data_IF_049733070518
#
_entry.id   IF_049733070518
#
_cell.length_a   1.000
_cell.length_b   1.000
_cell.length_c   1.000
_cell.angle_alpha   90.00
_cell.angle_beta   90.00
_cell.angle_gamma   90.00
#
_symmetry.space_group_name_H-M   'P 1'
#
loop_
_entity.id
_entity.type
_entity.pdbx_description
1 polymer ?
#
# COMPACT_ATOMS: atom_id res chain seq x y z
N UNK A 1 -7.94 -10.41 -18.97
CA UNK A 1 -7.17 -10.81 -17.72
C UNK A 1 -8.04 -12.47 -17.09
N UNK A 2 -8.00 -13.41 -17.55
CA UNK A 2 -9.40 -13.92 -17.46
C UNK A 2 -8.79 -14.79 -16.18
N UNK A 3 -9.39 -15.51 -15.48
CA UNK A 3 -10.58 -15.47 -14.60
C UNK A 3 -9.91 -15.48 -12.60
N UNK A 4 -9.79 -14.55 -12.50
CA UNK A 4 -9.47 -14.18 -10.67
C UNK A 4 -10.82 -15.35 -9.79
N UNK A 5 -11.87 -15.14 -10.97
CA UNK A 5 -12.73 -15.98 -10.18
C UNK A 5 -13.43 -17.68 -10.21
N UNK A 6 -11.89 -17.90 -11.06
CA UNK A 6 -12.52 -19.25 -11.95
C UNK A 6 -11.51 -20.70 -10.74
N UNK A 7 -10.80 -19.87 -9.78
CA UNK A 7 -10.22 -20.62 -8.70
C UNK A 7 -10.39 -20.29 -7.19
N UNK A 8 -10.38 -21.11 -6.51
CA UNK A 8 -10.75 -20.96 -5.00
C UNK A 8 -9.76 -20.67 -4.49
N UNK A 9 -8.41 -20.81 -4.85
CA UNK A 9 -6.62 -20.58 -4.39
C UNK A 9 -6.61 -19.30 -4.70
N UNK A 10 -6.58 -18.93 -3.03
CA UNK A 10 -6.64 -17.15 -3.16
C UNK A 10 -4.84 -17.08 -2.89
N UNK A 11 -3.65 -18.01 -2.88
CA UNK A 11 -1.98 -17.31 -2.57
C UNK A 11 -2.04 -16.63 -3.69
N UNK A 12 -2.70 -16.17 -4.89
CA UNK A 12 -2.46 -14.70 -5.83
C UNK A 12 -2.51 -13.76 -5.04
N UNK A 13 -3.72 -13.55 -3.84
CA UNK A 13 -3.99 -12.55 -3.47
C UNK A 13 -2.51 -11.81 -2.15
N UNK A 14 -1.45 -12.51 -2.23
CA UNK A 14 -0.42 -12.20 -1.50
C UNK A 14 0.23 -13.24 -0.70
N UNK A 15 1.72 -13.09 -0.09
CA UNK A 15 2.38 -14.49 0.50
C UNK A 15 3.14 -13.31 1.51
N UNK A 16 3.77 -14.10 2.64
CA UNK A 16 4.82 -13.58 3.76
C UNK A 16 5.91 -14.06 3.31
N UNK A 17 7.42 -13.07 2.64
CA UNK A 17 8.17 -14.19 3.06
C UNK A 17 9.28 -14.31 4.40
N UNK A 18 8.90 -14.67 5.02
CA UNK A 18 9.49 -15.26 6.72
C UNK A 18 11.03 -14.80 6.52
N UNK A 19 11.64 -15.25 5.46
CA UNK A 19 12.81 -15.36 5.29
C UNK A 19 13.78 -14.06 4.60
N UNK A 20 13.07 -12.85 5.05
CA UNK A 20 13.27 -11.88 4.06
C UNK A 20 14.26 -11.01 5.21
N UNK A 21 15.47 -10.40 4.98
CA UNK A 21 16.14 -10.23 6.41
C UNK A 21 15.39 -8.73 6.91
N UNK A 22 14.81 -7.91 5.46
CA UNK A 22 13.98 -6.46 6.18
C UNK A 22 12.85 -7.10 6.69
N UNK A 23 12.75 -8.62 7.15
CA UNK A 23 11.09 -8.72 7.66
C UNK A 23 11.06 -8.33 9.14
N UNK A 24 10.21 -7.75 10.17
CA UNK A 24 9.23 -6.92 9.09
C UNK A 24 9.62 -5.69 8.63
N UNK A 25 9.41 -5.51 7.61
CA UNK A 25 9.33 -4.59 6.50
C UNK A 25 8.67 -2.91 7.41
N UNK A 26 8.22 -3.19 7.45
CA UNK A 26 7.08 -1.66 8.37
C UNK A 26 6.49 -2.18 9.94
N UNK A 27 6.37 -1.26 10.51
CA UNK A 27 6.08 -1.05 11.69
C UNK A 27 4.01 -1.12 11.90
N UNK A 28 4.09 -1.76 12.93
CA UNK A 28 2.38 -1.22 12.91
C UNK A 28 1.75 -2.22 12.10
N UNK A 29 2.05 -3.54 11.56
CA UNK A 29 1.13 -3.92 10.51
C UNK A 29 0.39 -5.49 11.67
N UNK A 30 -0.95 -5.20 11.70
CA UNK A 30 -1.94 -5.69 12.50
C UNK A 30 -1.89 -7.04 12.27
N UNK A 31 -1.88 -7.84 10.83
CA UNK A 31 -2.83 -8.97 10.71
C UNK A 31 -0.96 -9.77 9.10
N UNK A 32 -1.15 -10.60 8.17
CA UNK A 32 -0.53 -10.98 7.71
C UNK A 32 0.58 -10.21 6.68
N UNK A 33 1.77 -10.19 6.70
CA UNK A 33 2.63 -9.21 5.73
C UNK A 33 2.30 -9.76 4.32
N UNK A 34 1.91 -8.87 3.66
CA UNK A 34 2.05 -9.01 1.92
C UNK A 34 3.43 -8.39 1.93
N UNK A 35 4.06 -9.15 0.92
CA UNK A 35 5.54 -9.19 0.25
C UNK A 35 5.19 -9.26 -1.26
N UNK A 36 4.11 -9.06 -1.78
CA UNK A 36 3.78 -8.61 -3.47
C UNK A 36 3.48 -7.22 -3.20
N UNK A 37 3.62 -6.54 -1.96
CA UNK A 37 3.35 -5.33 -2.42
C UNK A 37 4.58 -4.25 -1.86
N UNK A 38 6.20 -5.12 -1.50
CA UNK A 38 6.81 -4.27 -1.11
C UNK A 38 7.40 -3.57 -1.81
N UNK A 39 7.19 -3.54 -3.00
CA UNK A 39 6.92 -1.59 -3.60
C UNK A 39 5.49 -1.39 -4.14
N UNK A 40 5.33 -0.46 -3.81
CA UNK A 40 3.68 0.34 -3.76
C UNK A 40 3.26 0.90 -5.06
N UNK A 41 2.75 -0.47 -5.60
CA UNK A 41 2.43 -0.18 -7.15
C UNK A 41 1.36 1.26 -7.14
N UNK A 42 0.84 1.53 -5.98
CA UNK A 42 0.36 2.97 -5.99
C UNK A 42 1.12 4.34 -6.05
N UNK A 43 2.43 4.07 -5.98
CA UNK A 43 3.29 5.02 -5.33
C UNK A 43 3.33 6.15 -6.67
N UNK A 44 2.81 5.94 -8.27
CA UNK A 44 2.44 7.19 -9.15
C UNK A 44 1.02 7.61 -8.89
N UNK A 45 0.10 7.39 -8.34
CA UNK A 45 -1.12 7.43 -8.25
C UNK A 45 -1.44 8.33 -6.94
N UNK A 46 -2.75 9.01 -6.92
CA UNK A 46 -3.27 9.77 -5.61
C UNK A 46 -3.77 8.35 -5.12
N UNK A 47 -3.57 8.55 -4.22
CA UNK A 47 -3.91 7.45 -2.82
C UNK A 47 -3.98 7.76 -1.32
N UNK A 48 -5.07 6.85 -0.48
CA UNK A 48 -5.24 7.61 0.61
C UNK A 48 -4.07 6.83 1.74
N UNK A 49 -3.04 6.28 1.45
CA UNK A 49 -2.23 5.52 2.18
C UNK A 49 -0.82 6.53 2.62
N UNK A 50 -0.64 6.82 3.75
CA UNK A 50 0.12 8.13 4.31
C UNK A 50 1.46 7.94 3.44
N UNK A 51 1.86 9.02 2.99
CA UNK A 51 3.22 9.39 2.18
C UNK A 51 3.89 10.90 2.87
N UNK A 52 4.88 11.22 2.59
CA UNK A 52 5.83 12.45 2.39
C UNK A 52 6.18 12.91 1.06
N UNK A 53 5.94 13.82 0.69
CA UNK A 53 6.57 14.55 -0.63
C UNK A 53 7.77 15.20 -0.73
N UNK A 54 8.94 14.47 -1.33
CA UNK A 54 10.07 15.28 -1.02
C UNK A 54 10.46 15.12 -2.62
N UNK A 55 11.50 15.84 -3.06
CA UNK A 55 12.47 16.08 -4.20
C UNK A 55 13.55 15.15 -4.44
N UNK A 56 13.58 14.39 -5.54
CA UNK A 56 14.93 13.40 -4.97
C UNK A 56 16.29 14.72 -6.11
N UNK A 57 17.51 13.91 -5.49
CA UNK A 57 18.64 14.44 -6.46
C UNK A 57 18.54 14.91 -8.00
N UNK A 58 17.71 14.20 -8.82
CA UNK A 58 17.79 14.54 -9.86
C UNK A 58 16.41 15.78 -9.71
N UNK A 59 16.04 15.79 -8.82
CA UNK A 59 15.30 17.24 -9.55
C UNK A 59 13.40 16.42 -9.17
N UNK A 60 13.21 15.18 -9.50
CA UNK A 60 11.75 14.74 -9.38
C UNK A 60 11.53 14.97 -8.06
N UNK A 61 9.79 14.96 -8.25
CA UNK A 61 9.00 15.01 -7.26
C UNK A 61 8.56 13.72 -6.90
N UNK A 62 8.37 13.25 -5.51
CA UNK A 62 8.61 11.84 -5.59
C UNK A 62 7.55 11.40 -3.95
N UNK A 63 6.89 10.02 -3.75
CA UNK A 63 6.17 9.83 -2.77
C UNK A 63 7.26 9.19 -1.50
N UNK A 64 7.40 9.09 -0.57
CA UNK A 64 7.91 8.70 0.68
C UNK A 64 7.05 8.16 1.13
N UNK A 65 6.80 6.59 0.88
CA UNK A 65 5.64 5.61 0.94
C UNK A 65 5.85 5.05 2.29
N UNK A 66 7.42 5.32 2.92
CA UNK A 66 7.97 4.26 3.78
C UNK A 66 7.08 4.08 5.50
N UNK A 67 6.09 4.83 6.03
CA UNK A 67 5.36 4.80 6.83
C UNK A 67 3.88 4.30 6.26
N UNK A 68 3.79 3.98 5.36
CA UNK A 68 2.21 3.46 5.00
C UNK A 68 2.22 1.82 5.21
N UNK A 69 1.26 1.30 5.78
CA UNK A 69 0.86 -0.14 6.08
C UNK A 69 -0.18 -0.45 5.37
N UNK A 70 -0.91 0.03 4.43
CA UNK A 70 -1.90 -0.52 3.86
C UNK A 70 -1.74 -1.46 2.37
N UNK A 71 -0.74 -1.64 1.99
CA UNK A 71 -0.20 -3.23 1.06
C UNK A 71 0.26 -4.04 1.90
N UNK A 72 -0.01 -3.63 3.19
CA UNK A 72 0.81 -4.90 4.07
C UNK A 72 -0.01 -5.40 4.91
N UNK A 73 -1.16 -4.74 5.29
CA UNK A 73 -2.02 -5.74 6.36
C UNK A 73 -3.16 -6.36 6.15
N UNK A 74 -2.70 -7.80 5.52
CA UNK A 74 -3.42 -8.83 5.45
C UNK A 74 -3.60 -8.98 3.53
N UNK A 75 -3.28 -10.42 3.64
CA UNK A 75 -2.96 -11.18 2.13
C UNK A 75 -4.51 -10.12 1.45
N UNK A 76 -5.57 -10.63 1.38
CA UNK A 76 -6.75 -10.25 0.87
C UNK A 76 -7.29 -9.00 1.19
N UNK A 77 -6.90 -7.99 2.07
CA UNK A 77 -7.58 -6.54 2.57
C UNK A 77 -6.32 -5.85 1.42
N UNK A 78 -5.30 -6.29 1.76
CA UNK A 78 -4.01 -5.69 0.72
C UNK A 78 -4.43 -5.67 -0.69
N UNK A 79 -4.42 -7.20 -1.09
CA UNK A 79 -5.33 -7.02 -2.60
C UNK A 79 -6.45 -6.35 -2.82
N UNK A 80 -7.55 -6.33 -1.84
CA UNK A 80 -8.65 -5.50 -2.38
C UNK A 80 -8.59 -4.29 -2.50
N UNK A 81 -7.59 -3.51 -1.38
CA UNK A 81 -7.19 -2.22 -1.80
C UNK A 81 -6.73 -1.53 -2.97
N UNK A 82 -4.95 -2.54 -3.18
CA UNK A 82 -4.41 -2.37 -4.86
C UNK A 82 -5.23 -2.10 -5.39
N UNK A 83 -6.35 -3.36 -5.94
CA UNK A 83 -7.27 -3.72 -6.90
C UNK A 83 -7.95 -2.70 -7.39
N UNK A 84 -8.96 -2.16 -6.04
CA UNK A 84 -9.94 -1.12 -5.95
C UNK A 84 -9.05 0.34 -6.85
N UNK A 85 -8.01 0.67 -6.05
CA UNK A 85 -6.81 1.84 -6.64
C UNK A 85 -6.57 2.01 -8.32
N UNK A 86 -6.25 0.47 -8.48
CA UNK A 86 -5.93 0.18 -9.56
C UNK A 86 -6.70 0.43 -11.00
N UNK A 87 -7.82 0.33 -10.71
CA UNK A 87 -9.45 -0.05 -11.45
C UNK A 87 -9.61 1.50 -11.85
N UNK A 88 -9.35 2.79 -10.92
CA UNK A 88 -9.82 3.84 -11.30
C UNK A 88 -8.40 4.69 -10.78
N UNK A 89 -7.17 4.60 -11.73
CA UNK A 89 -5.63 5.42 -11.12
C UNK A 89 -6.48 6.77 -11.22
N UNK A 90 -6.11 7.96 -10.77
CA UNK A 90 -5.78 9.09 -10.59
C UNK A 90 -4.09 9.25 -10.53
N UNK A 91 -3.56 9.77 -11.84
CA UNK A 91 -1.84 10.39 -11.14
C UNK A 91 -1.74 11.49 -10.12
N UNK A 92 -0.95 10.99 -9.12
CA UNK A 92 -0.64 12.10 -8.55
C UNK A 92 0.42 13.13 -8.82
N UNK A 93 -0.37 14.49 -8.48
CA UNK A 93 0.19 15.91 -8.60
C UNK A 93 1.12 16.17 -8.34
N UNK A 94 1.96 15.88 -7.45
CA UNK A 94 3.33 15.99 -6.93
C UNK A 94 3.05 16.92 -5.49
N UNK A 95 1.84 16.87 -5.15
CA UNK A 95 1.11 17.65 -3.63
C UNK A 95 1.28 17.05 -2.56
N UNK A 96 1.57 17.61 -1.74
CA UNK A 96 1.65 17.05 -0.05
C UNK A 96 0.18 15.69 0.25
N UNK A 97 0.88 15.38 1.15
CA UNK A 97 -0.55 14.49 1.37
C UNK A 97 -1.53 15.25 2.44
N UNK A 98 -2.61 15.29 2.32
CA UNK A 98 -3.47 16.59 2.60
C UNK A 98 -4.99 15.52 3.59
N UNK A 99 -4.92 14.05 3.13
CA UNK A 99 -6.00 12.93 3.88
C UNK A 99 -5.14 11.85 3.85
N UNK A 100 -4.44 11.57 5.07
CA UNK A 100 -3.99 10.12 5.23
C UNK A 100 -5.10 9.00 5.73
N UNK A 101 -4.62 7.82 5.47
CA UNK A 101 -5.29 7.04 6.33
C UNK A 101 -4.64 6.56 7.15
N UNK A 102 -5.48 6.15 8.78
CA UNK A 102 -6.62 5.98 9.13
C UNK A 102 -6.52 7.83 9.08
N UNK A 103 -7.66 8.38 8.76
CA UNK A 103 -7.93 9.72 9.43
C UNK A 103 -7.86 9.90 10.67
N UNK A 104 -7.64 10.60 10.96
CA UNK A 104 -7.69 11.30 12.91
C UNK A 104 -9.26 11.36 13.46
N UNK A 105 -10.07 11.12 12.88
CA UNK A 105 -11.37 11.08 12.82
C UNK A 105 -12.14 9.53 13.43
N UNK A 106 -11.31 8.64 12.74
CA UNK A 106 -11.32 7.06 12.81
C UNK A 106 -10.83 6.45 14.04
N UNK A 107 -10.05 7.08 14.80
CA UNK A 107 -8.98 6.59 15.84
C UNK A 107 -10.28 6.42 16.52
N UNK A 108 -10.31 5.22 17.37
CA UNK A 108 -10.98 5.07 18.87
C UNK A 108 -10.69 6.01 19.95
N UNK A 109 -11.29 6.74 20.40
CA UNK A 109 -11.43 7.13 21.47
C UNK A 109 -10.99 6.52 22.87
N UNK A 110 -9.99 6.75 23.03
CA UNK A 110 -9.49 5.71 24.72
C UNK A 110 -10.21 5.63 25.68
#
# INVERSE_FOLDING_TARGET
MEPKDSTANEAFKGFTNSECPFYPCHQGVKRAFNCLFCYCPLNAYDCPGPYKAFTSKNGVRRKDCSACTLPHDGHTQSWAFIQKWLAQPVPWDGGEQTRPWPRESDEPTE
#
